data_IF_810186282135
#
_entry.id   IF_810186282135
#
_cell.length_a   1.000
_cell.length_b   1.000
_cell.length_c   1.000
_cell.angle_alpha   90.00
_cell.angle_beta   90.00
_cell.angle_gamma   90.00
#
_symmetry.space_group_name_H-M   'P 1'
#
loop_
_entity.id
_entity.type
_entity.pdbx_description
1 polymer ?
#
# COMPACT_ATOMS: atom_id res chain seq x y z
N UNK A 1 -5.33 7.94 -24.37
CA UNK A 1 -4.25 8.24 -25.31
C UNK A 1 -3.07 7.60 -24.47
N UNK A 2 -2.39 6.41 -25.14
CA UNK A 2 -1.41 5.44 -25.26
C UNK A 2 0.04 6.41 -24.59
N UNK A 3 0.69 6.59 -24.06
CA UNK A 3 2.25 7.10 -23.78
C UNK A 3 2.67 6.36 -23.98
N UNK A 4 4.24 6.61 -24.50
CA UNK A 4 5.32 5.74 -24.86
C UNK A 4 6.39 6.38 -24.19
N UNK A 5 6.92 5.52 -23.03
CA UNK A 5 8.01 5.70 -21.78
C UNK A 5 9.34 5.47 -22.25
N UNK A 6 10.30 5.77 -22.81
CA UNK A 6 11.82 4.99 -23.02
C UNK A 6 12.48 4.91 -22.24
N UNK A 7 12.75 3.96 -21.14
CA UNK A 7 13.54 3.15 -20.12
C UNK A 7 14.27 2.70 -20.52
N UNK A 8 15.68 2.44 -20.28
CA UNK A 8 17.10 1.50 -20.37
C UNK A 8 16.93 0.81 -21.46
N UNK A 9 16.55 1.94 -22.84
CA UNK A 9 16.60 1.00 -23.99
C UNK A 9 15.70 0.54 -24.90
N UNK A 10 14.29 0.21 -23.58
CA UNK A 10 12.80 -0.55 -23.86
C UNK A 10 12.22 0.81 -23.74
N UNK A 11 11.24 0.89 -24.57
CA UNK A 11 9.83 1.37 -24.84
C UNK A 11 8.56 0.92 -24.41
N UNK A 12 8.22 1.33 -22.99
CA UNK A 12 7.14 0.95 -22.14
C UNK A 12 5.95 1.68 -22.95
N UNK A 13 4.56 1.10 -23.38
CA UNK A 13 3.65 1.68 -24.09
C UNK A 13 2.55 1.19 -22.98
N UNK A 14 2.05 2.64 -22.04
CA UNK A 14 1.30 2.43 -21.30
C UNK A 14 -0.25 3.58 -21.36
N UNK A 15 -1.01 3.30 -21.11
CA UNK A 15 -2.22 3.70 -21.47
C UNK A 15 -2.89 4.16 -19.67
N UNK A 16 -2.85 5.70 -19.42
CA UNK A 16 -3.90 6.46 -18.24
C UNK A 16 -4.33 6.11 -18.19
N UNK A 17 -5.79 5.55 -17.31
CA UNK A 17 -6.80 5.39 -17.34
C UNK A 17 -8.03 6.43 -16.41
N UNK A 18 -8.61 6.56 -17.17
CA UNK A 18 -9.28 7.90 -16.83
C UNK A 18 -10.75 7.51 -15.99
N UNK A 19 -12.01 8.44 -15.22
CA UNK A 19 -12.81 8.19 -14.52
C UNK A 19 -13.98 8.13 -15.27
N UNK A 20 -13.91 7.79 -16.85
CA UNK A 20 -14.84 7.05 -17.27
C UNK A 20 -14.96 5.99 -17.90
N UNK A 21 -13.55 5.44 -17.39
CA UNK A 21 -13.54 3.79 -17.55
C UNK A 21 -14.06 2.99 -16.62
N UNK A 22 -14.53 2.05 -17.33
CA UNK A 22 -15.53 0.87 -16.32
C UNK A 22 -15.21 -0.13 -15.69
N UNK A 23 -15.34 -0.47 -14.17
CA UNK A 23 -14.22 -1.23 -13.77
C UNK A 23 -14.68 -2.76 -14.72
N UNK A 24 -13.63 -3.29 -14.59
CA UNK A 24 -13.09 -4.76 -15.61
C UNK A 24 -13.11 -4.53 -17.40
N UNK A 25 -13.35 -3.54 -17.91
CA UNK A 25 -13.49 -3.39 -19.28
C UNK A 25 -12.06 -3.10 -19.74
N UNK A 26 -10.89 -2.75 -18.91
CA UNK A 26 -9.74 -2.81 -19.42
C UNK A 26 -9.64 -4.00 -20.01
N UNK A 27 -9.70 -3.88 -21.24
CA UNK A 27 -8.71 -4.85 -22.20
C UNK A 27 -7.38 -4.29 -21.87
N UNK A 28 -6.19 -5.02 -21.17
CA UNK A 28 -4.90 -4.89 -21.03
C UNK A 28 -4.84 -5.16 -22.67
N UNK A 29 -4.10 -5.09 -23.49
CA UNK A 29 -3.76 -4.74 -25.02
C UNK A 29 -2.72 -6.44 -24.88
N UNK A 30 -3.91 -6.99 -24.83
CA UNK A 30 -3.41 -8.85 -25.23
C UNK A 30 -3.24 -8.36 -26.58
N UNK A 31 -2.46 -7.73 -27.22
CA UNK A 31 -1.97 -8.23 -28.83
C UNK A 31 -0.92 -8.67 -28.76
N UNK A 32 -0.65 -9.81 -28.90
CA UNK A 32 0.18 -11.11 -29.81
C UNK A 32 1.46 -10.40 -29.94
N UNK A 33 2.41 -11.25 -29.46
CA UNK A 33 3.48 -11.85 -30.23
C UNK A 33 3.72 -10.85 -31.59
N UNK A 34 4.57 -10.15 -31.23
CA UNK A 34 5.53 -9.38 -31.96
C UNK A 34 6.92 -8.82 -31.52
N UNK A 35 8.20 -9.54 -31.91
CA UNK A 35 9.50 -9.39 -31.24
C UNK A 35 9.95 -8.36 -31.52
N UNK A 36 9.19 -7.29 -30.48
CA UNK A 36 10.45 -5.84 -29.66
C UNK A 36 9.87 -6.33 -28.21
N UNK A 37 10.27 -5.76 -27.38
CA UNK A 37 11.02 -5.64 -26.04
C UNK A 37 9.95 -4.78 -25.29
N UNK A 38 8.27 -4.86 -26.12
CA UNK A 38 7.36 -3.90 -25.03
C UNK A 38 6.91 -4.15 -24.39
N UNK A 39 7.46 -3.70 -23.28
CA UNK A 39 6.29 -3.68 -21.84
C UNK A 39 5.20 -3.35 -21.68
N UNK A 40 3.71 -3.66 -21.61
CA UNK A 40 2.79 -2.72 -21.52
C UNK A 40 2.19 -3.21 -20.37
N UNK A 41 2.13 -1.68 -19.69
CA UNK A 41 1.90 -1.91 -18.09
C UNK A 41 0.09 -1.34 -17.96
N UNK A 42 -0.70 -2.21 -18.03
CA UNK A 42 -1.91 -1.45 -17.45
C UNK A 42 -1.72 -0.66 -15.99
N UNK A 43 -2.04 0.30 -15.69
CA UNK A 43 -1.98 1.13 -14.81
C UNK A 43 -3.50 0.24 -14.32
N UNK A 44 -3.21 0.06 -12.70
CA UNK A 44 -4.68 -0.11 -12.41
C UNK A 44 -5.38 1.17 -11.94
N UNK A 45 -6.57 0.82 -11.78
CA UNK A 45 -7.94 1.56 -11.77
C UNK A 45 -7.69 2.59 -10.86
N UNK A 46 -8.70 4.17 -11.20
CA UNK A 46 -8.66 5.34 -10.40
C UNK A 46 -8.69 5.20 -9.02
N UNK A 47 -8.87 3.97 -8.17
CA UNK A 47 -9.33 3.72 -6.85
C UNK A 47 -7.98 3.36 -6.21
N UNK A 48 -6.82 3.48 -6.88
CA UNK A 48 -5.50 2.88 -6.31
C UNK A 48 -4.80 3.99 -5.30
N UNK A 49 -4.65 3.61 -4.08
CA UNK A 49 -4.21 4.28 -2.93
C UNK A 49 -3.00 5.44 -3.36
N UNK A 50 -2.82 7.05 -3.23
CA UNK A 50 -1.96 7.69 -3.42
C UNK A 50 -0.57 7.45 -2.74
N UNK A 51 0.39 6.23 -2.92
CA UNK A 51 1.52 5.71 -2.30
C UNK A 51 2.37 7.31 -2.14
N UNK A 52 2.39 7.96 -3.31
CA UNK A 52 3.90 8.97 -3.02
C UNK A 52 2.98 10.05 -2.49
N UNK A 53 1.87 10.50 -1.96
CA UNK A 53 0.88 11.04 -0.89
C UNK A 53 0.96 10.88 0.36
N UNK A 54 1.18 9.47 0.73
CA UNK A 54 1.36 8.63 1.97
C UNK A 54 2.95 8.65 2.58
N UNK A 55 3.78 8.38 1.47
CA UNK A 55 5.01 7.85 1.78
C UNK A 55 5.85 9.41 1.49
N UNK A 56 5.72 10.17 0.98
CA UNK A 56 6.43 11.85 0.64
C UNK A 56 6.42 11.92 2.47
N UNK A 57 6.39 12.11 3.40
CA UNK A 57 6.63 12.08 4.67
C UNK A 57 7.97 11.67 5.17
N UNK A 58 8.12 9.94 4.46
CA UNK A 58 8.38 8.53 5.14
C UNK A 58 9.74 8.28 4.06
N UNK A 59 9.93 9.07 2.66
CA UNK A 59 10.32 9.08 2.04
C UNK A 59 11.86 8.11 1.81
N UNK A 60 12.88 8.84 2.93
CA UNK A 60 14.12 7.81 3.07
C UNK A 60 13.83 6.89 3.53
N UNK A 61 12.76 6.68 4.55
CA UNK A 61 12.42 5.01 5.19
C UNK A 61 11.55 4.22 4.38
N UNK A 62 11.60 4.40 2.96
CA UNK A 62 10.66 3.43 2.07
C UNK A 62 11.14 2.34 1.98
N UNK A 63 12.42 1.95 1.35
CA UNK A 63 13.06 0.69 1.62
C UNK A 63 12.97 -0.18 3.04
N UNK A 64 13.34 0.11 4.02
CA UNK A 64 12.97 -0.45 5.11
C UNK A 64 11.55 -0.75 5.92
N UNK A 65 10.76 0.36 5.19
CA UNK A 65 8.95 -0.16 5.33
C UNK A 65 8.67 -1.06 4.40
N UNK A 66 8.72 -1.30 3.12
CA UNK A 66 8.93 -2.16 2.53
C UNK A 66 9.07 -3.85 2.82
N UNK A 67 10.49 -3.51 3.54
CA UNK A 67 10.66 -5.02 3.96
C UNK A 67 10.24 -5.44 5.13
N UNK A 68 10.07 -4.41 6.00
CA UNK A 68 8.80 -4.93 7.56
C UNK A 68 7.42 -4.92 7.11
N UNK A 69 6.96 -4.52 5.90
CA UNK A 69 5.49 -5.02 5.30
C UNK A 69 5.85 -6.34 4.88
N UNK A 70 6.89 -6.65 4.07
CA UNK A 70 7.13 -7.79 3.32
C UNK A 70 7.54 -9.39 3.82
N UNK A 71 8.15 -8.97 5.67
CA UNK A 71 8.37 -10.21 6.56
C UNK A 71 7.04 -10.10 7.73
N UNK A 72 6.31 -8.87 7.63
CA UNK A 72 5.30 -9.14 8.65
C UNK A 72 5.36 -8.60 9.73
N UNK A 73 6.59 -7.63 9.64
CA UNK A 73 6.93 -7.19 10.91
C UNK A 73 6.11 -6.10 11.93
N UNK A 74 5.35 -6.08 12.84
CA UNK A 74 4.39 -5.13 13.44
C UNK A 74 4.66 -3.76 13.28
N UNK A 75 3.79 -3.04 13.01
CA UNK A 75 3.46 -1.59 12.39
C UNK A 75 2.80 -0.95 13.32
N UNK A 76 2.86 0.64 13.53
CA UNK A 76 1.84 0.86 13.95
C UNK A 76 1.56 2.82 13.14
N UNK A 77 0.82 3.37 12.44
CA UNK A 77 0.55 4.06 11.57
C UNK A 77 -0.13 4.84 12.63
N UNK A 78 0.77 5.95 13.20
CA UNK A 78 0.01 7.44 14.12
C UNK A 78 -0.21 8.25 13.06
N UNK A 79 -1.20 8.79 12.83
CA UNK A 79 -1.99 10.04 11.74
C UNK A 79 -2.94 10.91 12.42
N UNK A 80 -2.82 11.96 11.94
CA UNK A 80 -3.65 13.10 13.04
C UNK A 80 -5.08 12.93 12.69
N UNK A 81 -5.68 12.03 11.28
CA UNK A 81 -7.03 11.59 11.57
C UNK A 81 -7.16 10.21 11.43
N UNK A 82 -8.33 9.68 11.12
CA UNK A 82 -8.94 8.29 10.85
C UNK A 82 -8.64 8.14 9.37
N UNK A 83 -8.76 8.81 8.62
CA UNK A 83 -8.55 8.83 6.49
C UNK A 83 -6.90 8.61 6.52
N UNK A 84 -6.39 9.83 7.30
CA UNK A 84 -5.10 9.57 6.82
C UNK A 84 -3.95 8.03 7.28
N UNK A 85 -4.51 7.63 8.57
CA UNK A 85 -4.13 6.54 9.34
C UNK A 85 -4.77 5.53 8.05
N UNK A 86 -5.87 5.06 7.40
CA UNK A 86 -6.37 4.04 7.00
C UNK A 86 -5.61 4.50 5.45
N UNK A 87 -5.52 5.18 4.81
CA UNK A 87 -4.83 5.46 3.43
C UNK A 87 -3.31 5.17 3.46
N UNK A 88 -2.72 5.47 4.46
CA UNK A 88 -1.35 5.21 4.83
C UNK A 88 -1.16 3.55 5.45
N UNK A 89 -1.83 2.98 5.98
CA UNK A 89 -1.65 1.42 6.38
C UNK A 89 -2.14 0.99 4.99
N UNK A 90 -3.33 1.43 4.16
CA UNK A 90 -3.56 0.95 2.73
C UNK A 90 -2.15 0.66 1.65
N UNK A 91 -1.66 1.65 1.93
CA UNK A 91 -0.62 2.24 0.97
C UNK A 91 0.70 0.93 1.55
N UNK A 92 0.80 1.11 2.40
CA UNK A 92 1.83 -0.13 3.10
C UNK A 92 1.14 -1.57 2.61
N UNK A 93 -0.11 -1.99 2.54
CA UNK A 93 0.08 -3.09 2.27
C UNK A 93 -0.06 -3.18 0.82
N UNK A 94 -0.25 -2.24 -0.34
CA UNK A 94 -0.28 -1.95 -1.89
C UNK A 94 1.23 -1.93 -1.72
N UNK A 95 1.94 -1.81 -0.95
CA UNK A 95 3.23 -1.16 -1.98
C UNK A 95 4.41 -2.78 -2.02
N UNK A 96 3.50 -4.05 -1.78
CA UNK A 96 4.05 -5.23 -1.58
C UNK A 96 3.77 -5.95 -3.19
N UNK A 97 2.69 -4.99 -3.91
CA UNK A 97 2.26 -5.64 -5.00
C UNK A 97 3.05 -6.08 -6.06
N UNK A 98 3.29 -7.37 -6.49
CA UNK A 98 2.42 -8.02 -7.01
C UNK A 98 1.83 -8.75 -5.52
N UNK A 99 2.64 -9.09 -4.79
CA UNK A 99 2.23 -10.19 -3.58
C UNK A 99 1.25 -9.90 -2.84
N UNK A 100 0.13 -10.73 -1.95
CA UNK A 100 -0.74 -10.41 -1.62
C UNK A 100 -0.08 -10.69 0.02
N UNK A 101 -0.52 -9.58 0.82
CA UNK A 101 -0.30 -9.57 2.25
C UNK A 101 -1.38 -10.49 2.73
N UNK A 102 -0.22 -11.41 3.75
CA UNK A 102 -1.22 -12.17 4.47
C UNK A 102 -1.51 -12.05 5.94
N UNK A 103 -0.42 -10.93 6.83
CA UNK A 103 -0.89 -10.81 7.88
C UNK A 103 -2.04 -9.77 8.15
N UNK A 104 -2.10 -9.98 9.25
CA UNK A 104 -3.72 -8.72 9.88
C UNK A 104 -3.09 -7.84 9.41
N UNK A 105 -4.01 -6.84 9.02
CA UNK A 105 -4.37 -4.98 9.31
C UNK A 105 -5.39 -4.61 9.63
N UNK A 106 -5.42 -3.28 10.21
CA UNK A 106 -6.21 -2.36 10.62
C UNK A 106 -5.84 -1.28 10.33
N UNK A 107 -7.27 -0.50 9.06
CA UNK A 107 -6.51 0.74 8.45
C UNK A 107 -6.59 1.72 9.37
N UNK A 108 -7.62 1.40 10.47
CA UNK A 108 -8.06 2.19 11.66
C UNK A 108 -8.56 1.15 12.98
N UNK A 109 -7.70 1.99 14.03
CA UNK A 109 -8.02 0.99 15.07
C UNK A 109 -8.26 2.17 16.48
N UNK A 110 -8.63 0.87 17.48
CA UNK A 110 -9.56 2.35 18.66
C UNK A 110 -8.94 1.59 19.80
N UNK A 111 -9.30 1.82 20.71
CA UNK A 111 -9.04 1.46 22.00
C UNK A 111 -10.71 1.43 22.28
N UNK A 112 -11.68 1.47 21.90
CA UNK A 112 -12.49 0.76 22.22
C UNK A 112 -13.14 -0.29 21.46
N UNK A 113 -12.27 -0.99 20.54
CA UNK A 113 -12.19 -2.22 20.08
C UNK A 113 -11.59 -3.11 21.13
N UNK A 114 -12.52 -4.38 21.16
CA UNK A 114 -12.37 -5.57 22.33
C UNK A 114 -11.33 -5.70 21.88
N UNK A 115 -10.47 -6.10 21.03
CA UNK A 115 -8.78 -6.43 21.23
C UNK A 115 -7.64 -5.82 21.36
N UNK A 116 -8.54 -4.37 21.74
CA UNK A 116 -7.11 -3.30 22.29
C UNK A 116 -6.45 -4.26 23.39
N UNK A 117 -6.87 -5.18 24.14
CA UNK A 117 -6.01 -5.29 25.26
C UNK A 117 -4.97 -6.58 24.70
N UNK A 118 -5.37 -7.45 23.76
CA UNK A 118 -4.61 -8.22 22.83
C UNK A 118 -3.23 -7.61 22.33
N UNK A 119 -3.64 -6.46 21.74
CA UNK A 119 -2.68 -5.58 21.22
C UNK A 119 -1.51 -4.98 21.88
N UNK A 120 -2.05 -4.58 23.30
CA UNK A 120 -1.14 -3.84 24.53
C UNK A 120 -0.70 -4.62 25.35
N UNK A 121 -0.97 -5.73 25.02
CA UNK A 121 0.03 -6.26 26.59
C UNK A 121 1.08 -6.86 26.36
N UNK A 122 2.33 -6.23 27.13
CA UNK A 122 3.27 -6.50 27.70
C UNK A 122 4.25 -7.47 27.92
N UNK A 123 3.04 -8.60 27.85
CA UNK A 123 3.96 -10.17 28.22
C UNK A 123 4.05 -11.10 27.22
N UNK A 124 3.62 -10.30 25.66
CA UNK A 124 3.60 -11.42 24.59
C UNK A 124 4.33 -10.57 23.54
N UNK A 125 4.86 -11.24 22.35
CA UNK A 125 5.01 -10.35 21.29
C UNK A 125 4.71 -10.20 20.53
N UNK A 126 4.47 -8.79 19.86
CA UNK A 126 3.49 -8.34 19.20
C UNK A 126 2.51 -9.09 17.68
N UNK A 127 1.22 -9.58 17.40
CA UNK A 127 1.39 -9.82 16.35
C UNK A 127 1.84 -9.27 15.50
N UNK A 128 1.93 -10.50 14.24
CA UNK A 128 2.13 -9.95 12.80
C UNK A 128 1.40 -8.76 12.33
N UNK A 129 1.17 -7.63 12.79
CA UNK A 129 -0.08 -6.21 12.86
C UNK A 129 0.07 -4.86 12.25
N UNK A 130 0.08 -4.85 11.07
CA UNK A 130 -0.11 -3.03 10.78
C UNK A 130 -1.35 -2.79 11.40
N UNK A 131 -1.32 -1.63 12.52
CA UNK A 131 -2.47 -0.30 12.79
C UNK A 131 -2.52 0.43 12.69
N UNK A 132 -3.67 1.01 11.96
CA UNK A 132 -3.70 2.61 11.75
C UNK A 132 -4.30 3.11 13.19
N UNK A 133 -3.57 4.30 13.58
CA UNK A 133 -3.95 4.61 14.94
C UNK A 133 -4.31 6.27 14.70
N UNK A 134 -4.82 7.02 15.50
CA UNK A 134 -5.22 8.52 15.75
C UNK A 134 -4.36 9.06 17.22
N UNK A 135 -4.69 7.84 17.70
CA UNK A 135 -4.52 8.57 19.40
C UNK A 135 -3.03 8.01 19.95
N UNK A 136 -2.01 9.31 20.59
CA UNK A 136 -0.96 8.89 20.52
C UNK A 136 -0.94 9.00 21.81
N UNK A 137 -1.90 8.28 22.89
CA UNK A 137 -1.76 6.99 23.55
C UNK A 137 -1.20 5.82 23.14
N UNK A 138 -1.32 5.46 22.34
CA UNK A 138 -0.78 4.30 21.59
C UNK A 138 0.61 4.30 21.64
N UNK A 139 1.50 5.40 21.45
CA UNK A 139 3.05 5.57 21.87
C UNK A 139 3.58 5.12 22.72
N UNK A 140 2.72 5.63 23.87
CA UNK A 140 3.19 5.41 25.66
C UNK A 140 2.60 3.42 25.91
N UNK A 141 1.81 3.01 25.62
CA UNK A 141 1.56 1.88 25.61
C UNK A 141 2.23 0.62 24.96
N UNK A 142 2.74 1.19 23.77
CA UNK A 142 3.60 -0.01 23.12
C UNK A 142 5.10 0.17 23.05
N UNK A 143 5.70 1.22 23.89
CA UNK A 143 6.78 1.08 24.39
C UNK A 143 6.70 0.33 25.48
#
# INVERSE_FOLDING_TARGET
KPLYLPIMGIVIKVRIPTCHDKPGTTQVLQLTHQADSQISIALPTVYEVDLFRCFSPVFFHIQMLWELVLLGEPLVVMAPSPSESSETVLALVSCISPLKYYSDFRPYFTIHDSEFKDYTTRTQTPPSVILGVTNPFFAKTLQ
#
